data_IF_776184082760
#
_entry.id   IF_776184082760
#
_cell.length_a   1.000
_cell.length_b   1.000
_cell.length_c   1.000
_cell.angle_alpha   90.00
_cell.angle_beta   90.00
_cell.angle_gamma   90.00
#
_symmetry.space_group_name_H-M   'P 1'
#
loop_
_entity.id
_entity.type
_entity.pdbx_description
1 polymer ?
#
# COMPACT_ATOMS: atom_id res chain seq x y z
N UNK A 1 -1.17 4.50 -19.81
CA UNK A 1 -2.08 3.91 -19.09
C UNK A 1 -1.27 3.79 -18.05
N UNK A 2 -1.78 4.83 -16.76
CA UNK A 2 -1.41 4.45 -15.45
C UNK A 2 -2.11 3.65 -13.91
N UNK A 3 -1.70 2.57 -13.56
CA UNK A 3 -2.27 2.42 -12.41
C UNK A 3 -2.10 2.93 -11.36
N UNK A 4 -3.05 2.72 -10.16
CA UNK A 4 -2.35 3.34 -9.00
C UNK A 4 -3.41 1.86 -7.90
N UNK A 5 -2.20 1.40 -7.46
CA UNK A 5 -2.36 0.37 -6.59
C UNK A 5 -2.87 0.55 -5.18
N UNK A 6 -4.35 1.35 -4.50
CA UNK A 6 -4.22 1.88 -3.94
C UNK A 6 -5.12 1.52 -2.29
N UNK A 7 -4.67 -0.02 -2.32
CA UNK A 7 -5.55 -0.42 -0.94
C UNK A 7 -5.50 -0.14 0.48
N UNK A 8 -6.39 -0.88 1.03
CA UNK A 8 -6.49 -1.20 2.62
C UNK A 8 -6.03 -2.61 3.26
N UNK A 9 -5.48 -2.25 4.31
CA UNK A 9 -5.46 -4.06 5.13
C UNK A 9 -6.28 -4.54 4.63
N UNK A 10 -5.91 -6.31 4.75
CA UNK A 10 -6.86 -7.14 4.56
C UNK A 10 -6.71 -7.44 6.35
N UNK A 11 -7.76 -7.25 6.79
CA UNK A 11 -7.69 -7.59 8.86
C UNK A 11 -7.48 -8.86 8.79
N UNK A 12 -5.96 -8.59 9.67
CA UNK A 12 -5.44 -10.33 10.36
C UNK A 12 -5.24 -11.34 9.30
N UNK A 13 -5.02 -10.84 8.22
CA UNK A 13 -4.33 -11.47 7.12
C UNK A 13 -2.78 -10.88 6.32
N UNK A 14 -3.08 -9.53 5.31
CA UNK A 14 -2.41 -9.19 4.41
C UNK A 14 -2.39 -7.65 5.03
N UNK A 15 -1.01 -6.75 5.55
CA UNK A 15 -0.94 -5.58 5.52
C UNK A 15 -1.06 -4.58 4.08
N UNK A 16 -1.62 -3.32 4.29
CA UNK A 16 -1.97 -2.78 3.01
C UNK A 16 -0.75 -2.22 2.24
N UNK A 17 0.38 -2.60 2.41
CA UNK A 17 1.53 -3.00 1.75
C UNK A 17 2.01 -3.95 1.15
N UNK A 18 1.55 -4.99 1.35
CA UNK A 18 1.50 -6.32 1.28
C UNK A 18 0.37 -6.38 0.17
N UNK A 19 -0.85 -6.33 0.17
CA UNK A 19 -1.73 -6.07 -1.06
C UNK A 19 -1.24 -5.18 -2.34
N UNK A 20 -0.90 -4.16 -2.01
CA UNK A 20 -0.54 -3.37 -2.73
C UNK A 20 0.87 -3.74 -3.80
N UNK A 21 1.42 -4.67 -3.13
CA UNK A 21 2.28 -5.44 -4.15
C UNK A 21 1.96 -6.27 -4.85
N UNK A 22 1.07 -7.44 -3.90
CA UNK A 22 0.50 -8.13 -4.88
C UNK A 22 -0.49 -7.74 -6.38
N UNK A 23 -1.23 -6.89 -6.19
CA UNK A 23 -1.90 -5.77 -6.93
C UNK A 23 -0.67 -5.36 -8.21
N UNK A 24 0.71 -4.87 -7.61
CA UNK A 24 1.37 -4.76 -8.58
C UNK A 24 1.86 -5.68 -9.45
N UNK A 25 1.93 -6.55 -9.01
CA UNK A 25 2.62 -8.10 -9.50
C UNK A 25 1.90 -8.13 -10.47
N UNK A 26 0.34 -8.22 -10.15
CA UNK A 26 -0.50 -8.78 -11.13
C UNK A 26 -0.48 -7.99 -12.47
N UNK A 27 -0.12 -6.34 -12.26
CA UNK A 27 -0.18 -5.01 -13.39
C UNK A 27 0.69 -5.31 -14.28
N UNK A 28 2.26 -5.71 -13.60
CA UNK A 28 3.44 -5.98 -13.96
C UNK A 28 3.41 -6.64 -14.81
N UNK A 29 2.69 -8.18 -14.54
CA UNK A 29 2.62 -9.27 -15.24
C UNK A 29 1.76 -9.44 -16.78
N UNK A 30 0.69 -8.19 -16.27
CA UNK A 30 0.04 -8.31 -17.65
C UNK A 30 0.73 -6.77 -18.80
N UNK A 31 1.65 -6.28 -18.27
CA UNK A 31 2.49 -5.56 -19.21
C UNK A 31 2.02 -4.27 -18.86
N UNK A 32 2.01 -4.04 -17.52
CA UNK A 32 1.20 -2.15 -16.88
C UNK A 32 2.21 -1.92 -15.93
N UNK A 33 2.46 -0.53 -15.74
CA UNK A 33 2.87 0.17 -15.24
C UNK A 33 1.77 0.70 -13.73
N UNK A 34 2.65 0.04 -12.52
CA UNK A 34 1.64 0.56 -11.26
C UNK A 34 2.35 1.49 -10.52
N UNK A 35 1.88 2.49 -9.74
CA UNK A 35 2.47 3.01 -8.41
C UNK A 35 1.81 2.84 -7.76
N UNK A 36 2.32 1.76 -6.16
CA UNK A 36 1.70 1.75 -4.99
C UNK A 36 1.35 2.46 -3.99
N UNK A 37 0.84 2.99 -3.42
CA UNK A 37 0.02 3.85 -2.36
C UNK A 37 -0.89 2.79 -1.98
N UNK A 38 -0.04 2.24 -0.65
CA UNK A 38 -0.85 1.89 0.59
C UNK A 38 -1.54 2.90 1.70
N UNK A 39 -2.86 2.18 1.45
CA UNK A 39 -3.73 3.51 2.41
C UNK A 39 -4.16 2.41 3.57
N UNK A 40 -5.15 3.83 4.35
CA UNK A 40 -5.19 3.17 5.76
C UNK A 40 -6.71 4.00 5.77
N UNK A 41 -7.99 4.06 6.98
CA UNK A 41 -8.76 4.39 6.75
C UNK A 41 -8.86 5.48 8.52
N UNK A 42 -8.11 5.20 8.99
CA UNK A 42 -8.10 5.72 10.75
C UNK A 42 -7.70 4.67 11.38
N UNK A 43 -7.86 3.20 11.27
CA UNK A 43 -7.52 2.21 12.06
C UNK A 43 -5.96 1.45 12.11
N UNK A 44 -5.76 0.69 12.16
CA UNK A 44 -4.40 -0.28 12.34
C UNK A 44 -3.78 0.19 10.93
N UNK A 45 -2.40 0.51 11.34
CA UNK A 45 -1.68 0.47 10.00
C UNK A 45 -2.03 1.68 9.65
N UNK A 46 -2.82 2.67 10.10
CA UNK A 46 -2.70 3.98 9.86
C UNK A 46 -1.47 4.88 10.01
N UNK A 47 -0.64 4.65 10.86
CA UNK A 47 0.72 5.37 11.13
C UNK A 47 1.37 4.82 10.10
N UNK A 48 1.37 3.56 9.89
CA UNK A 48 2.39 3.26 8.71
C UNK A 48 2.47 3.45 7.66
N UNK A 49 1.05 3.83 7.35
CA UNK A 49 0.93 4.59 5.84
C UNK A 49 0.93 5.89 5.98
N UNK A 50 1.01 6.83 6.90
CA UNK A 50 1.73 8.13 6.95
C UNK A 50 3.14 7.93 6.86
N UNK A 51 3.61 7.52 7.95
CA UNK A 51 5.48 7.02 7.96
C UNK A 51 5.76 7.23 6.02
N UNK A 52 5.33 6.17 5.54
CA UNK A 52 5.90 5.70 4.31
C UNK A 52 5.08 7.02 2.88
N UNK A 53 4.44 7.84 3.80
CA UNK A 53 3.70 8.43 2.62
C UNK A 53 4.73 9.56 2.92
N UNK A 54 4.85 10.13 4.07
CA UNK A 54 5.46 11.45 4.30
C UNK A 54 7.08 11.50 4.72
N UNK A 55 7.33 10.27 4.34
CA UNK A 55 8.79 10.29 4.97
C UNK A 55 9.01 10.26 6.69
N UNK A 56 8.36 10.13 7.30
CA UNK A 56 8.37 10.05 9.13
C UNK A 56 9.07 8.70 9.08
N UNK A 57 9.31 8.83 10.72
CA UNK A 57 10.08 7.86 11.41
C UNK A 57 9.73 7.67 12.93
N UNK A 58 9.43 6.54 13.54
CA UNK A 58 8.73 6.65 14.88
C UNK A 58 10.22 7.13 16.11
N UNK A 59 9.79 8.03 16.95
CA UNK A 59 10.32 7.95 17.69
C UNK A 59 9.80 7.77 18.93
N UNK A 60 10.91 7.05 20.08
CA UNK A 60 10.22 6.79 21.63
C UNK A 60 10.71 7.83 22.39
#
# INVERSE_FOLDING_TARGET
MRFLACPDSFKGTFTAPQVAEAIGAGLREAGAEAELVPAADGGEGTMDALLAALGGERRA
#
